data_IF_924948572151
#
_entry.id   IF_924948572151
#
_cell.length_a   1.000
_cell.length_b   1.000
_cell.length_c   1.000
_cell.angle_alpha   90.00
_cell.angle_beta   90.00
_cell.angle_gamma   90.00
#
_symmetry.space_group_name_H-M   'P 1'
#
loop_
_entity.id
_entity.type
_entity.pdbx_description
1 polymer ?
#
# COMPACT_ATOMS: atom_id res chain seq x y z
N UNK A 1 -0.58 -18.49 3.22
CA UNK A 1 -1.21 -17.83 3.83
C UNK A 1 -2.50 -18.58 4.05
N UNK A 2 -3.16 -17.78 5.50
CA UNK A 2 -4.52 -17.94 5.80
C UNK A 2 -5.80 -17.00 5.80
N UNK A 3 -6.50 -17.57 5.01
CA UNK A 3 -7.93 -16.43 4.85
C UNK A 3 -8.25 -15.78 6.26
N UNK A 4 -8.17 -14.47 5.78
CA UNK A 4 -9.26 -13.53 7.30
C UNK A 4 -10.44 -13.47 6.34
N UNK A 5 -11.60 -14.10 6.74
CA UNK A 5 -13.18 -14.43 6.65
C UNK A 5 -13.51 -13.22 7.26
N UNK A 6 -13.03 -12.47 8.40
CA UNK A 6 -13.40 -11.52 8.85
C UNK A 6 -12.02 -10.23 9.56
N UNK A 7 -12.86 -8.63 9.34
CA UNK A 7 -13.60 -8.02 8.64
C UNK A 7 -13.64 -8.47 7.26
N UNK A 8 -15.13 -8.57 6.58
CA UNK A 8 -15.24 -8.81 5.08
C UNK A 8 -14.07 -7.88 4.51
N UNK A 9 -13.59 -8.32 3.36
CA UNK A 9 -12.86 -7.12 2.71
C UNK A 9 -11.34 -7.63 2.56
N UNK A 10 -10.96 -7.52 3.84
CA UNK A 10 -9.51 -7.44 4.11
C UNK A 10 -8.70 -8.26 3.37
N UNK A 11 -8.75 -9.64 3.18
CA UNK A 11 -8.02 -10.10 2.38
C UNK A 11 -8.04 -9.87 1.10
N UNK A 12 -9.08 -9.12 0.27
CA UNK A 12 -8.89 -8.79 -0.73
C UNK A 12 -8.32 -7.15 -1.27
N UNK A 13 -7.62 -6.68 -0.18
CA UNK A 13 -7.30 -5.43 0.43
C UNK A 13 -6.02 -5.86 0.66
N UNK A 14 -5.59 -6.82 1.18
CA UNK A 14 -3.89 -7.25 1.40
C UNK A 14 -3.19 -7.56 0.25
N UNK A 15 -4.16 -8.55 -0.76
CA UNK A 15 -3.98 -9.04 -2.00
C UNK A 15 -3.61 -7.87 -3.03
N UNK A 16 -4.54 -7.25 -2.98
CA UNK A 16 -4.43 -5.23 -3.62
C UNK A 16 -3.12 -4.75 -3.84
N UNK A 17 -2.94 -4.21 -2.27
CA UNK A 17 -1.77 -3.61 -1.59
C UNK A 17 -0.54 -3.96 -1.89
N UNK A 18 -0.05 -5.52 -1.41
CA UNK A 18 1.03 -6.46 -1.70
C UNK A 18 1.75 -6.36 -3.34
N UNK A 19 0.39 -7.00 -4.53
CA UNK A 19 0.37 -6.74 -6.09
C UNK A 19 1.08 -4.84 -5.80
N UNK A 20 0.60 -4.06 -5.66
CA UNK A 20 1.33 -2.71 -5.88
C UNK A 20 2.42 -2.46 -5.57
N UNK A 21 2.90 -2.93 -4.10
CA UNK A 21 3.63 -2.85 -3.40
C UNK A 21 4.94 -3.56 -4.00
N UNK A 22 4.97 -4.93 -4.91
CA UNK A 22 5.68 -5.46 -5.55
C UNK A 22 5.78 -4.81 -6.83
N UNK A 23 5.07 -3.78 -7.54
CA UNK A 23 5.23 -3.03 -9.14
C UNK A 23 5.96 -1.44 -8.26
N UNK A 24 6.23 -0.94 -7.12
CA UNK A 24 6.93 0.28 -6.51
C UNK A 24 8.37 0.37 -7.52
N UNK A 25 8.37 1.37 -8.26
CA UNK A 25 9.65 1.78 -8.72
C UNK A 25 10.33 3.12 -8.52
N UNK A 26 10.05 3.44 -7.43
CA UNK A 26 10.69 4.59 -7.05
C UNK A 26 9.58 5.29 -5.34
N UNK A 27 10.21 5.87 -4.91
CA UNK A 27 9.65 6.40 -3.29
C UNK A 27 9.74 7.90 -3.15
N UNK A 28 9.28 8.86 -2.78
CA UNK A 28 9.26 10.20 -1.71
C UNK A 28 8.96 10.17 -0.78
N UNK A 29 9.57 10.79 0.05
CA UNK A 29 8.88 11.46 1.24
C UNK A 29 8.53 13.46 1.79
N UNK A 30 7.29 13.37 2.05
CA UNK A 30 7.00 14.59 2.35
C UNK A 30 6.12 14.78 3.84
N UNK A 31 6.82 15.45 5.02
CA UNK A 31 6.48 15.42 5.45
C UNK A 31 5.77 14.08 6.49
N UNK A 32 4.72 13.98 6.31
CA UNK A 32 4.35 12.82 7.73
C UNK A 32 3.90 11.77 6.36
N UNK A 33 4.26 11.72 5.38
CA UNK A 33 3.73 11.25 3.83
C UNK A 33 5.02 10.07 3.39
N UNK A 34 4.48 9.15 3.09
CA UNK A 34 5.88 8.04 2.05
C UNK A 34 4.67 7.81 0.98
N UNK A 35 5.09 8.43 -0.01
CA UNK A 35 4.77 8.02 -1.56
C UNK A 35 5.36 7.33 -2.51
N UNK A 36 4.63 6.02 -2.81
CA UNK A 36 5.57 5.16 -3.74
C UNK A 36 4.55 4.97 -5.22
N UNK A 37 5.44 5.16 -6.51
CA UNK A 37 5.22 5.03 -7.81
C UNK A 37 4.95 4.20 -7.76
N UNK A 38 3.76 4.37 -8.58
CA UNK A 38 3.99 2.11 -9.54
C UNK A 38 4.32 2.42 -10.46
N UNK A 39 4.77 0.81 -10.98
CA UNK A 39 4.84 1.45 -12.95
C UNK A 39 3.64 1.54 -13.74
N UNK A 40 2.74 1.16 -13.10
CA UNK A 40 1.33 1.32 -14.22
C UNK A 40 1.01 3.08 -14.39
N UNK A 41 1.27 3.77 -12.98
CA UNK A 41 1.25 5.36 -13.20
C UNK A 41 0.84 5.48 -12.19
N UNK A 42 -0.25 4.67 -11.20
CA UNK A 42 -0.87 4.67 -9.96
C UNK A 42 0.54 5.51 -8.76
N UNK A 43 -0.14 5.91 -7.57
CA UNK A 43 0.60 5.96 -6.52
C UNK A 43 0.36 5.51 -5.32
N UNK A 44 0.61 5.08 -4.59
CA UNK A 44 0.27 4.67 -2.97
C UNK A 44 0.66 5.83 -2.30
N UNK A 45 0.12 6.28 -1.03
CA UNK A 45 0.18 6.76 -0.32
C UNK A 45 0.31 6.60 1.21
N UNK A 46 1.29 6.36 2.14
CA UNK A 46 1.11 6.04 3.82
C UNK A 46 1.26 7.32 4.30
N UNK A 47 0.55 7.67 5.52
CA UNK A 47 0.68 8.57 6.40
C UNK A 47 1.08 7.82 7.71
N UNK A 48 2.19 9.01 8.08
CA UNK A 48 3.00 8.30 9.58
C UNK A 48 1.62 8.80 10.47
N UNK A 49 1.52 7.92 11.41
CA UNK A 49 0.83 8.21 12.45
C UNK A 49 1.32 8.70 13.38
N UNK A 50 2.05 10.02 13.56
CA UNK A 50 3.30 9.50 14.33
C UNK A 50 2.37 10.21 15.53
N UNK A 51 3.04 8.96 16.84
CA UNK A 51 1.78 9.04 18.20
C UNK A 51 2.38 10.19 19.04
#
# INVERSE_FOLDING_TARGET
EMACMDPEGIMKQEQTIMSLLSRATSYRIEGSKLYLQIASGEELIFLSLDN
#
